data_IF_101826363271
#
_entry.id   IF_101826363271
#
_cell.length_a   1.000
_cell.length_b   1.000
_cell.length_c   1.000
_cell.angle_alpha   90.00
_cell.angle_beta   90.00
_cell.angle_gamma   90.00
#
_symmetry.space_group_name_H-M   'P 1'
#
loop_
_entity.id
_entity.type
_entity.pdbx_description
1 polymer ?
#
# COMPACT_ATOMS: atom_id res chain seq x y z
N UNK A 1 -3.32 -3.80 -21.22
CA UNK A 1 -4.62 -4.02 -19.52
C UNK A 1 -4.87 -2.61 -19.26
N UNK A 2 -3.58 -1.73 -19.24
CA UNK A 2 -3.57 -0.52 -18.23
C UNK A 2 -4.46 0.89 -19.34
N UNK A 3 -4.53 0.34 -20.46
CA UNK A 3 -6.06 0.70 -21.49
C UNK A 3 -7.00 1.04 -21.25
N UNK A 4 -7.15 -0.20 -20.26
CA UNK A 4 -8.96 -0.58 -20.07
C UNK A 4 -9.13 0.09 -18.88
N UNK A 5 -8.28 1.05 -18.06
CA UNK A 5 -8.80 1.09 -16.50
C UNK A 5 -8.35 2.76 -16.71
N UNK A 6 -9.42 3.72 -15.91
CA UNK A 6 -9.19 5.01 -16.36
C UNK A 6 -8.76 5.06 -14.65
N UNK A 7 -8.01 4.12 -13.87
CA UNK A 7 -6.60 4.45 -12.74
C UNK A 7 -5.76 3.44 -12.63
N UNK A 8 -4.44 3.56 -12.23
CA UNK A 8 -3.97 2.77 -11.90
C UNK A 8 -3.21 2.63 -10.64
N UNK A 9 -2.87 1.28 -10.21
CA UNK A 9 -2.55 0.58 -8.75
C UNK A 9 -3.30 1.64 -7.76
N UNK A 10 -2.54 1.47 -6.48
CA UNK A 10 -3.13 2.71 -5.56
C UNK A 10 -3.27 4.24 -5.71
N UNK A 11 -2.98 4.47 -6.91
CA UNK A 11 -2.97 5.81 -7.15
C UNK A 11 -4.16 6.32 -7.47
N UNK A 12 -5.56 5.14 -7.79
CA UNK A 12 -6.81 5.22 -7.44
C UNK A 12 -7.56 5.61 -6.52
N UNK A 13 -6.76 5.04 -5.38
CA UNK A 13 -7.56 5.23 -3.91
C UNK A 13 -8.67 6.61 -4.11
N UNK A 14 -9.75 6.88 -3.39
CA UNK A 14 -10.73 7.73 -3.19
C UNK A 14 -9.48 8.77 -2.58
N UNK A 15 -10.21 9.86 -2.27
CA UNK A 15 -8.88 10.93 -1.68
C UNK A 15 -9.39 11.09 -0.16
N UNK A 16 -8.32 11.08 0.99
CA UNK A 16 -8.94 11.31 1.97
C UNK A 16 -10.40 12.07 2.80
N UNK A 17 -9.81 13.10 1.91
CA UNK A 17 -11.31 13.97 2.21
C UNK A 17 -12.88 13.78 2.06
N UNK A 18 -12.82 12.85 0.98
CA UNK A 18 -14.09 12.43 0.09
C UNK A 18 -14.23 11.06 1.12
N UNK A 19 -13.14 10.40 1.40
CA UNK A 19 -13.62 8.96 1.84
C UNK A 19 -13.85 9.43 3.70
N UNK A 20 -13.38 10.01 4.21
CA UNK A 20 -13.95 10.98 5.58
C UNK A 20 -15.59 11.36 5.72
N UNK A 21 -15.93 12.08 4.28
CA UNK A 21 -17.28 12.43 3.84
C UNK A 21 -18.57 11.06 3.85
N UNK A 22 -17.83 9.87 3.14
CA UNK A 22 -18.74 8.54 2.81
C UNK A 22 -18.53 7.75 4.18
N UNK A 23 -17.90 7.57 5.00
CA UNK A 23 -17.41 6.93 6.42
C UNK A 23 -17.64 7.87 7.63
N UNK A 24 -18.56 8.81 7.39
CA UNK A 24 -19.65 9.33 8.23
C UNK A 24 -20.91 8.18 8.77
N UNK A 25 -20.70 8.26 10.27
CA UNK A 25 -22.35 7.45 10.41
C UNK A 25 -22.99 7.75 11.89
N UNK A 26 -24.25 8.07 11.40
CA UNK A 26 -24.74 8.36 13.03
C UNK A 26 -25.02 7.13 13.56
N UNK A 27 -25.01 5.73 13.10
CA UNK A 27 -25.17 4.07 13.65
C UNK A 27 -24.41 4.42 14.75
N UNK A 28 -24.53 4.55 15.92
CA UNK A 28 -24.19 3.60 17.61
C UNK A 28 -22.49 2.52 17.13
N UNK A 29 -21.43 2.59 17.09
CA UNK A 29 -20.54 1.54 16.80
C UNK A 29 -21.11 0.32 17.94
N UNK A 30 -20.93 -0.77 17.55
CA UNK A 30 -20.85 -1.86 18.67
C UNK A 30 -19.95 -1.65 18.88
N UNK A 31 -19.55 -1.08 20.86
CA UNK A 31 -18.21 -1.22 21.75
C UNK A 31 -17.72 -3.47 21.74
N UNK A 32 -16.75 -3.49 21.62
CA UNK A 32 -16.32 -4.32 21.19
C UNK A 32 -15.09 -4.08 21.55
N UNK A 33 -14.66 -4.98 22.79
CA UNK A 33 -13.80 -4.79 23.57
C UNK A 33 -12.60 -5.46 22.73
N UNK A 34 -12.63 -6.65 22.46
CA UNK A 34 -12.15 -7.95 21.83
C UNK A 34 -11.50 -6.78 19.88
N UNK A 35 -12.42 -6.16 19.48
CA UNK A 35 -11.30 -5.30 18.56
C UNK A 35 -10.43 -4.43 18.97
N UNK A 36 -9.26 -4.61 18.98
CA UNK A 36 -8.28 -3.75 19.40
C UNK A 36 -7.16 -2.77 18.17
N UNK A 37 -7.66 -2.75 17.02
CA UNK A 37 -7.43 -1.64 15.83
C UNK A 37 -8.58 -1.75 14.69
N UNK A 38 -9.58 -0.93 14.86
CA UNK A 38 -10.67 -0.13 13.75
C UNK A 38 -10.46 0.94 12.85
N UNK A 39 -11.60 1.02 12.62
CA UNK A 39 -11.41 2.04 11.88
C UNK A 39 -11.24 3.48 12.18
N UNK A 40 -10.85 4.12 13.64
CA UNK A 40 -11.09 4.95 13.74
C UNK A 40 -9.56 5.19 14.18
N UNK A 41 -8.99 4.46 14.29
CA UNK A 41 -7.19 5.01 13.92
C UNK A 41 -6.05 4.66 12.46
N UNK A 42 -7.65 5.02 11.42
CA UNK A 42 -6.90 4.51 10.44
C UNK A 42 -5.77 3.95 10.29
N UNK A 43 -5.65 3.00 10.61
CA UNK A 43 -4.50 2.03 10.74
C UNK A 43 -4.67 1.13 9.33
N UNK A 44 -3.77 -0.32 9.34
CA UNK A 44 -3.51 -0.54 7.68
C UNK A 44 -4.26 -1.67 7.79
N UNK A 45 -4.66 -2.09 8.83
CA UNK A 45 -5.81 -3.33 9.03
C UNK A 45 -6.80 -3.11 10.20
N UNK A 46 -7.77 -4.07 10.04
CA UNK A 46 -8.28 -4.59 11.54
C UNK A 46 -7.72 -5.24 12.26
N UNK A 47 -7.72 -5.57 13.74
CA UNK A 47 -7.34 -6.46 14.57
C UNK A 47 -8.04 -6.70 15.44
N UNK A 48 -8.81 -7.97 15.83
CA UNK A 48 -9.74 -8.30 16.61
C UNK A 48 -8.20 -9.91 17.20
N UNK A 49 -8.98 -9.24 18.60
CA UNK A 49 -8.05 -10.51 20.07
C UNK A 49 -9.42 -11.55 20.02
N UNK A 50 -8.62 -12.75 19.57
CA UNK A 50 -9.49 -14.28 20.05
C UNK A 50 -9.12 -15.02 21.15
N UNK A 51 -8.37 -14.32 22.03
CA UNK A 51 -8.12 -14.64 22.82
C UNK A 51 -6.45 -15.65 23.03
N UNK A 52 -6.39 -15.75 24.31
CA UNK A 52 -5.17 -16.46 24.21
C UNK A 52 -3.99 -16.00 23.98
N UNK A 53 -3.95 -14.62 24.29
CA UNK A 53 -2.59 -14.15 23.75
C UNK A 53 -2.61 -13.76 22.35
N UNK A 54 -3.52 -14.12 21.35
CA UNK A 54 -3.71 -14.39 19.75
C UNK A 54 -4.76 -13.51 19.29
N UNK A 55 -4.14 -12.84 18.19
CA UNK A 55 -5.12 -12.16 17.74
C UNK A 55 -4.97 -11.88 15.95
N UNK A 56 -6.44 -11.67 15.34
CA UNK A 56 -6.58 -12.51 13.88
C UNK A 56 -6.65 -11.03 12.84
N UNK A 57 -5.54 -10.31 12.13
CA UNK A 57 -5.44 -8.99 11.52
C UNK A 57 -6.31 -9.71 10.10
N UNK A 58 -7.17 -8.69 9.62
CA UNK A 58 -8.28 -8.95 8.40
C UNK A 58 -8.00 -7.69 7.51
N UNK A 59 -7.63 -7.56 6.44
CA UNK A 59 -7.27 -6.70 5.73
C UNK A 59 -8.41 -6.98 4.25
N UNK A 60 -8.53 -5.57 3.22
CA UNK A 60 -8.66 -5.84 1.68
C UNK A 60 -8.01 -4.48 1.05
N UNK A 61 -7.24 -5.02 0.21
CA UNK A 61 -6.94 -4.01 -0.93
C UNK A 61 -7.08 -3.98 -2.26
N UNK A 62 -7.52 -3.98 -3.42
CA UNK A 62 -7.38 -4.28 -4.65
C UNK A 62 -7.46 -2.77 -5.30
N UNK A 63 -6.91 -2.90 -6.91
CA UNK A 63 -6.87 -2.02 -8.03
C UNK A 63 -7.01 -2.23 -9.01
N UNK A 64 -6.69 -1.39 -9.93
CA UNK A 64 -6.75 -1.53 -11.32
C UNK A 64 -5.15 -1.81 -11.86
N UNK A 65 -5.22 -2.11 -13.05
CA UNK A 65 -3.85 -2.45 -13.91
C UNK A 65 -3.07 -1.58 -13.83
N UNK A 66 -1.82 -1.44 -13.03
CA UNK A 66 -0.36 -0.51 -13.22
C UNK A 66 0.22 -0.71 -13.61
N UNK A 67 0.86 -2.21 -14.39
CA UNK A 67 1.27 -2.57 -15.57
C UNK A 67 0.33 -3.59 -16.48
N UNK A 68 0.79 -3.81 -17.91
CA UNK A 68 0.33 -4.29 -18.86
C UNK A 68 0.61 -5.95 -18.93
N UNK A 69 1.68 -6.35 -18.34
CA UNK A 69 2.11 -7.65 -18.31
C UNK A 69 1.17 -8.69 -16.99
N UNK A 70 -0.18 -9.35 -17.35
CA UNK A 70 -0.86 -9.81 -16.35
C UNK A 70 -0.52 -10.73 -15.33
N UNK A 71 0.28 -11.31 -15.16
CA UNK A 71 1.17 -12.24 -14.55
C UNK A 71 1.60 -11.66 -12.75
N UNK A 72 2.58 -9.88 -13.73
CA UNK A 72 2.73 -9.27 -13.13
C UNK A 72 2.09 -8.17 -12.14
N UNK A 73 1.12 -8.14 -12.90
CA UNK A 73 -0.13 -7.39 -12.27
C UNK A 73 -0.70 -8.18 -11.29
N UNK A 74 -1.04 -9.70 -11.44
CA UNK A 74 -1.60 -10.22 -10.43
C UNK A 74 -0.41 -10.23 -9.28
N UNK A 75 1.12 -10.36 -9.23
CA UNK A 75 1.58 -10.57 -8.61
C UNK A 75 1.47 -9.04 -7.43
N UNK A 76 1.75 -8.01 -8.07
CA UNK A 76 1.46 -6.68 -7.36
C UNK A 76 0.48 -6.46 -6.25
N UNK A 77 -0.33 -6.75 -6.89
CA UNK A 77 -1.77 -6.73 -6.11
C UNK A 77 -2.11 -7.34 -5.17
N UNK A 78 -1.39 -8.74 -5.25
CA UNK A 78 -1.17 -9.49 -3.81
C UNK A 78 -0.41 -9.40 -2.73
N UNK A 79 0.97 -8.78 -3.63
CA UNK A 79 1.70 -8.27 -2.93
C UNK A 79 1.11 -6.82 -1.97
N UNK A 80 0.68 -6.36 -2.40
CA UNK A 80 0.47 -4.85 -1.87
C UNK A 80 -0.96 -5.34 -0.34
N UNK A 81 -1.80 -6.50 -0.86
CA UNK A 81 -2.91 -6.55 0.26
C UNK A 81 -2.25 -7.10 0.83
N UNK A 82 -1.16 -8.13 0.86
CA UNK A 82 -0.74 -9.06 1.81
C UNK A 82 0.31 -8.22 2.78
N UNK A 83 0.63 -6.72 2.60
CA UNK A 83 2.05 -5.93 2.90
C UNK A 83 0.55 -5.30 4.42
N UNK A 84 0.06 -4.97 4.26
CA UNK A 84 -1.51 -4.83 5.58
C UNK A 84 -0.32 -5.71 6.58
N UNK A 85 -0.72 -7.50 6.52
CA UNK A 85 -0.39 -7.88 7.16
C UNK A 85 1.03 -7.30 7.97
N UNK A 86 1.93 -7.36 7.25
CA UNK A 86 3.03 -7.63 7.82
C UNK A 86 3.10 -5.79 8.74
N UNK A 87 2.76 -5.00 7.96
CA UNK A 87 2.49 -3.48 8.45
C UNK A 87 1.96 -3.85 10.04
N UNK A 88 1.09 -4.19 10.55
CA UNK A 88 0.30 -4.50 11.80
C UNK A 88 1.26 -5.54 12.72
N UNK A 89 2.77 -5.87 11.97
CA UNK A 89 3.38 -6.85 12.83
C UNK A 89 3.62 -8.88 12.89
N UNK A 90 2.25 -9.00 11.77
CA UNK A 90 1.43 -10.31 11.55
C UNK A 90 2.05 -10.82 10.66
N UNK A 91 1.59 -12.52 10.60
CA UNK A 91 1.89 -13.29 9.41
C UNK A 91 0.70 -13.59 8.62
N UNK A 92 0.80 -13.63 7.41
CA UNK A 92 -0.29 -13.97 6.84
C UNK A 92 -0.65 -15.50 6.70
N UNK A 93 -1.77 -15.90 6.85
CA UNK A 93 -2.45 -17.24 6.87
C UNK A 93 -3.00 -17.91 5.64
N UNK A 94 -4.05 -16.77 4.85
CA UNK A 94 -4.81 -17.37 3.81
C UNK A 94 -5.35 -15.95 3.18
N UNK A 95 -6.00 -16.07 1.80
CA UNK A 95 -6.32 -14.77 1.24
C UNK A 95 -7.51 -15.42 0.24
N UNK A 96 -8.77 -14.54 0.47
CA UNK A 96 -9.17 -15.05 -0.96
C UNK A 96 -9.46 -13.77 -2.11
N UNK A 97 -9.56 -14.44 -2.76
CA UNK A 97 -9.66 -12.79 -4.23
C UNK A 97 -10.95 -12.27 -4.68
N UNK A 98 -10.58 -10.78 -5.00
CA UNK A 98 -11.31 -10.52 -5.21
C UNK A 98 -11.25 -9.83 -6.74
N UNK A 99 -12.17 -10.32 -7.47
CA UNK A 99 -11.97 -10.04 -9.06
C UNK A 99 -13.14 -9.49 -10.17
N UNK A 100 -12.88 -8.54 -10.42
CA UNK A 100 -13.59 -8.02 -11.72
C UNK A 100 -12.76 -7.88 -13.16
N UNK A 101 -13.78 -8.71 -13.83
CA UNK A 101 -12.91 -8.21 -15.36
C UNK A 101 -14.22 -8.71 -16.47
N UNK A 102 -13.78 -7.60 -17.19
CA UNK A 102 -14.21 -7.04 -18.19
C UNK A 102 -14.39 -8.12 -19.82
N UNK A 103 -15.20 -9.45 -19.40
CA UNK A 103 -15.33 -10.29 -20.32
C UNK A 103 -15.55 -9.59 -22.21
N UNK A 104 -16.34 -9.14 -22.12
CA UNK A 104 -15.99 -7.89 -23.46
C UNK A 104 -14.96 -7.54 -24.23
N UNK A 105 -13.87 -7.21 -23.29
CA UNK A 105 -12.73 -6.46 -23.92
C UNK A 105 -11.51 -7.50 -23.29
N UNK A 106 -11.47 -8.26 -22.49
CA UNK A 106 -10.21 -8.92 -22.39
C UNK A 106 -11.05 -10.40 -22.11
N UNK A 107 -9.49 -11.32 -22.87
CA UNK A 107 -9.95 -13.06 -23.09
C UNK A 107 -10.07 -13.22 -21.40
N UNK A 108 -10.50 -14.71 -20.92
CA UNK A 108 -10.54 -15.37 -20.03
C UNK A 108 -8.99 -15.79 -19.25
N UNK A 109 -8.12 -16.30 -20.62
CA UNK A 109 -6.86 -16.72 -20.28
C UNK A 109 -5.91 -15.72 -19.87
N UNK A 110 -6.34 -14.57 -20.17
CA UNK A 110 -5.21 -12.86 -19.51
C UNK A 110 -5.94 -13.32 -18.20
N UNK A 111 -7.16 -13.26 -17.57
CA UNK A 111 -7.66 -13.18 -16.66
C UNK A 111 -7.03 -14.29 -15.66
N UNK A 112 -6.87 -15.98 -16.09
CA UNK A 112 -6.12 -16.91 -15.31
C UNK A 112 -4.70 -16.35 -15.02
N UNK A 113 -3.92 -15.68 -15.99
CA UNK A 113 -2.27 -15.32 -16.05
C UNK A 113 -2.50 -14.22 -14.43
N UNK A 114 -3.50 -13.21 -14.00
CA UNK A 114 -3.49 -12.68 -13.30
C UNK A 114 -3.62 -13.41 -11.79
N UNK A 115 -4.46 -14.17 -11.83
CA UNK A 115 -5.01 -15.36 -10.73
C UNK A 115 -4.01 -15.87 -10.56
N UNK A 116 -2.52 -16.75 -11.80
CA UNK A 116 -1.37 -17.04 -11.54
C UNK A 116 -0.60 -16.39 -10.20
N UNK A 117 -0.07 -15.09 -10.95
CA UNK A 117 0.41 -14.46 -10.51
C UNK A 117 0.09 -13.83 -9.01
N UNK A 118 -1.39 -13.66 -8.52
CA UNK A 118 -1.78 -13.89 -7.35
C UNK A 118 -1.17 -14.93 -6.28
N UNK A 119 -1.73 -16.27 -6.96
CA UNK A 119 -1.00 -17.52 -5.94
C UNK A 119 0.33 -17.27 -5.93
N UNK A 120 1.35 -16.92 -6.90
CA UNK A 120 3.07 -17.18 -6.90
C UNK A 120 3.16 -15.69 -5.09
N UNK A 121 2.31 -15.09 -5.74
CA UNK A 121 3.05 -13.88 -4.39
C UNK A 121 2.42 -14.37 -2.89
N UNK A 122 0.81 -15.12 -3.31
CA UNK A 122 0.37 -16.23 -2.08
C UNK A 122 1.60 -17.06 -1.74
N UNK A 123 2.28 -18.09 -2.16
CA UNK A 123 2.95 -18.86 -2.48
C UNK A 123 4.30 -18.17 -1.94
N UNK A 124 4.96 -17.28 -2.38
CA UNK A 124 6.46 -16.84 -1.63
C UNK A 124 5.85 -16.10 -0.59
N UNK A 125 4.74 -15.56 0.13
CA UNK A 125 4.30 -15.42 1.61
C UNK A 125 4.00 -16.47 2.24
N UNK A 126 3.68 -17.59 2.06
CA UNK A 126 4.26 -19.20 2.41
C UNK A 126 2.29 -18.96 3.02
N UNK A 127 1.22 -18.78 2.33
CA UNK A 127 -0.04 -18.99 2.38
C UNK A 127 -0.82 -19.39 1.27
N UNK A 128 -2.22 -20.01 1.44
CA UNK A 128 -2.84 -20.34 0.11
C UNK A 128 -3.80 -19.03 -0.17
N UNK A 129 -4.08 -19.14 -1.31
CA UNK A 129 -4.91 -18.11 -2.42
C UNK A 129 -6.12 -19.64 -2.25
N UNK A 130 -7.14 -18.84 -1.46
CA UNK A 130 -8.15 -20.38 -0.89
C UNK A 130 -9.45 -20.14 -1.62
N UNK A 131 -9.80 -19.13 -2.23
CA UNK A 131 -10.96 -18.96 -3.14
C UNK A 131 -11.24 -17.64 -3.80
N UNK A 132 -12.18 -16.86 -3.39
CA UNK A 132 -12.92 -15.77 -3.82
C UNK A 132 -13.90 -15.75 -4.40
N UNK A 133 -14.56 -14.17 -5.17
CA UNK A 133 -15.59 -13.73 -5.89
C UNK A 133 -15.25 -13.07 -6.60
N UNK A 134 -15.73 -13.46 -7.79
CA UNK A 134 -15.37 -12.53 -9.49
C UNK A 134 -16.98 -12.09 -9.87
N UNK A 135 -16.88 -11.14 -10.53
CA UNK A 135 -17.83 -10.51 -11.67
C UNK A 135 -17.26 -10.15 -12.43
N UNK A 136 -18.59 -10.03 -13.67
CA UNK A 136 -18.25 -9.22 -15.06
C UNK A 136 -18.31 -7.97 -14.71
N UNK A 137 -17.06 -6.75 -15.10
CA UNK A 137 -16.92 -5.90 -14.09
C UNK A 137 -16.37 -5.18 -15.73
N UNK A 138 -17.13 -3.67 -15.92
CA UNK A 138 -16.80 -2.38 -16.97
C UNK A 138 -14.99 -2.37 -17.36
N UNK A 139 -14.42 -2.44 -16.21
CA UNK A 139 -12.67 -2.38 -15.97
C UNK A 139 -11.97 -3.77 -15.18
N UNK A 140 -10.68 -4.09 -15.37
CA UNK A 140 -10.23 -5.41 -14.99
C UNK A 140 -10.18 -4.24 -13.65
N UNK A 141 -9.86 -5.13 -12.32
CA UNK A 141 -9.90 -4.91 -10.98
C UNK A 141 -9.09 -6.13 -10.34
N UNK A 142 -8.37 -6.37 -9.61
CA UNK A 142 -7.91 -8.07 -8.71
C UNK A 142 -6.94 -7.20 -7.82
N UNK A 143 -7.18 -8.18 -6.92
CA UNK A 143 -6.56 -7.96 -4.79
C UNK A 143 -7.03 -9.01 -4.28
N UNK A 144 -7.05 -9.00 -3.18
CA UNK A 144 -7.20 -9.79 -1.73
C UNK A 144 -7.94 -8.94 -0.95
N UNK A 145 -8.60 -9.88 -0.17
CA UNK A 145 -8.79 -9.51 1.23
C UNK A 145 -7.91 -11.19 1.71
N UNK A 146 -7.15 -10.51 2.71
CA UNK A 146 -6.19 -11.26 3.28
C UNK A 146 -6.43 -11.69 4.88
N UNK A 147 -6.00 -12.54 5.49
CA UNK A 147 -6.34 -13.05 7.20
C UNK A 147 -4.84 -13.36 7.24
N UNK A 148 -4.46 -12.56 8.63
CA UNK A 148 -3.49 -13.08 9.31
C UNK A 148 -3.66 -13.01 10.77
N UNK A 149 -2.52 -13.65 11.58
CA UNK A 149 -2.50 -13.93 12.75
C UNK A 149 -1.20 -13.00 13.24
N UNK A 150 -1.24 -12.87 14.77
CA UNK A 150 -0.09 -11.92 15.38
C UNK A 150 -0.34 -11.99 16.86
N UNK A 151 0.79 -12.12 18.24
CA UNK A 151 0.68 -11.95 19.12
C UNK A 151 -0.08 -10.64 19.49
N UNK A 152 -0.71 -10.93 20.59
CA UNK A 152 -1.94 -9.32 21.23
C UNK A 152 -0.50 -8.38 21.58
N UNK A 153 0.53 -8.74 21.61
CA UNK A 153 1.65 -7.90 22.74
C UNK A 153 3.03 -7.29 21.67
N UNK A 154 2.67 -8.34 20.19
CA UNK A 154 3.25 -7.54 18.78
C UNK A 154 2.75 -6.84 18.16
N UNK A 155 1.28 -6.64 18.15
CA UNK A 155 0.66 -6.22 17.13
C UNK A 155 1.47 -4.10 17.05
N UNK A 156 1.68 -4.50 16.01
CA UNK A 156 2.21 -2.93 15.87
C UNK A 156 0.93 -1.76 14.92
N UNK A 157 0.94 -0.85 15.20
CA UNK A 157 -0.04 0.43 15.12
C UNK A 157 0.81 1.54 14.11
N UNK A 158 0.49 2.18 13.32
CA UNK A 158 0.82 3.76 12.93
C UNK A 158 0.68 4.99 13.80
N UNK A 159 -0.43 4.71 15.27
CA UNK A 159 -0.12 5.71 16.18
C UNK A 159 0.77 5.70 17.39
N UNK A 160 1.56 4.49 17.17
CA UNK A 160 2.49 4.61 18.79
C UNK A 160 3.85 4.92 18.53
N UNK A 161 4.54 5.82 17.45
CA UNK A 161 5.50 6.29 17.46
C UNK A 161 5.76 7.27 18.83
N UNK A 162 7.30 7.26 19.23
CA UNK A 162 7.44 8.59 20.82
C UNK A 162 8.86 9.13 19.83
N UNK A 163 8.68 10.45 20.72
CA UNK A 163 9.54 11.38 20.59
C UNK A 163 11.33 10.72 20.45
N UNK A 164 11.92 11.18 19.65
CA UNK A 164 13.54 10.85 19.35
C UNK A 164 13.27 9.62 18.72
N UNK A 165 12.61 8.83 17.91
CA UNK A 165 12.56 7.53 17.28
C UNK A 165 13.25 8.36 15.96
N UNK A 166 14.12 7.40 15.08
CA UNK A 166 14.52 7.76 13.95
C UNK A 166 13.21 6.99 12.80
N UNK A 167 13.53 7.03 11.68
CA UNK A 167 12.26 6.97 10.43
C UNK A 167 13.51 5.62 9.35
N UNK A 168 12.97 5.04 9.13
CA UNK A 168 13.37 4.22 8.24
C UNK A 168 12.19 3.83 7.25
N UNK A 169 12.84 3.41 5.79
CA UNK A 169 11.76 2.48 4.55
C UNK A 169 12.56 1.44 4.04
N UNK A 170 11.92 0.55 4.28
CA UNK A 170 12.64 -0.84 3.99
C UNK A 170 12.33 -0.92 2.28
N UNK A 171 11.79 -0.12 1.42
CA UNK A 171 11.98 0.02 0.37
C UNK A 171 12.34 1.53 -0.51
N UNK A 172 12.75 1.50 -1.38
CA UNK A 172 12.80 3.45 -2.11
C UNK A 172 11.38 3.87 -2.59
N UNK A 173 11.30 5.47 -2.67
CA UNK A 173 10.06 5.72 -3.36
C UNK A 173 10.09 5.91 -5.09
N UNK A 174 9.76 6.33 -5.18
CA UNK A 174 9.40 6.43 -7.27
C UNK A 174 8.52 5.46 -7.97
N UNK A 175 7.59 4.63 -7.32
CA UNK A 175 6.97 3.69 -8.28
C UNK A 175 6.01 4.50 -8.88
N UNK A 176 5.51 5.75 -8.39
CA UNK A 176 4.35 6.69 -9.30
C UNK A 176 5.22 6.98 -10.53
N UNK A 177 6.28 7.53 -9.86
CA UNK A 177 6.69 8.49 -11.28
C UNK A 177 7.35 7.58 -12.47
N UNK A 178 7.75 6.19 -12.12
CA UNK A 178 8.26 5.47 -12.83
C UNK A 178 6.81 4.87 -13.23
N UNK A 179 5.87 4.68 -12.90
CA UNK A 179 4.54 4.12 -13.51
C UNK A 179 4.05 4.82 -14.81
N UNK A 180 4.16 6.32 -14.16
CA UNK A 180 3.95 7.34 -15.34
C UNK A 180 4.38 7.62 -16.32
N UNK A 181 5.65 7.40 -16.22
CA UNK A 181 6.84 7.17 -17.48
C UNK A 181 6.24 5.93 -18.56
N UNK A 182 6.38 4.75 -17.64
CA UNK A 182 5.90 3.69 -18.56
C UNK A 182 4.85 3.63 -19.26
N UNK A 183 3.29 4.51 -18.60
CA UNK A 183 2.51 4.62 -19.02
C UNK A 183 2.38 5.87 -20.42
N UNK A 184 3.41 7.15 -20.05
CA UNK A 184 3.67 7.73 -21.18
C UNK A 184 4.48 7.22 -22.19
N UNK A 185 5.10 5.89 -21.76
CA UNK A 185 5.72 5.35 -23.25
C UNK A 185 7.31 6.35 -23.19
N UNK A 186 7.10 6.79 -22.11
CA UNK A 186 8.96 7.49 -22.06
C UNK A 186 10.04 6.43 -21.72
N UNK A 187 9.41 5.21 -20.99
CA UNK A 187 10.11 4.21 -19.98
C UNK A 187 11.35 4.06 -20.80
N UNK A 188 12.33 3.87 -20.74
CA UNK A 188 13.40 2.82 -21.89
C UNK A 188 13.37 1.51 -21.02
N UNK A 189 13.52 0.28 -21.97
CA UNK A 189 13.71 -0.95 -22.09
C UNK A 189 14.34 -1.50 -20.95
N UNK A 190 15.28 -0.50 -20.53
CA UNK A 190 15.98 -1.55 -19.74
C UNK A 190 15.89 -0.78 -18.25
N UNK A 191 15.39 0.22 -18.02
CA UNK A 191 14.31 0.42 -16.68
C UNK A 191 13.18 -0.30 -16.45
N UNK A 192 12.19 -0.42 -17.34
CA UNK A 192 11.08 -1.06 -17.63
C UNK A 192 10.80 -2.09 -16.32
N UNK A 193 11.52 -2.95 -15.81
CA UNK A 193 11.33 -3.37 -15.02
C UNK A 193 11.83 -2.93 -13.22
N UNK A 194 12.24 -1.92 -12.97
CA UNK A 194 12.54 -1.19 -11.72
C UNK A 194 11.47 -1.51 -10.79
N UNK A 195 10.29 -0.84 -11.09
CA UNK A 195 9.03 -0.15 -10.28
C UNK A 195 8.50 -1.60 -10.29
N UNK A 196 8.68 -2.26 -11.19
CA UNK A 196 7.61 -3.96 -11.35
C UNK A 196 8.42 -4.52 -10.33
N UNK A 197 9.64 -5.08 -9.88
CA UNK A 197 10.80 -5.70 -9.54
C UNK A 197 10.51 -5.32 -7.69
N UNK A 198 10.21 -3.84 -7.59
CA UNK A 198 9.70 -2.75 -6.59
C UNK A 198 8.69 -3.66 -5.72
N UNK A 199 7.45 -3.96 -6.38
CA UNK A 199 6.24 -4.15 -6.46
C UNK A 199 6.00 -5.00 -6.12
N UNK A 200 6.68 -5.87 -6.50
CA UNK A 200 6.67 -7.53 -6.30
C UNK A 200 7.29 -8.00 -4.64
N UNK A 201 8.25 -7.17 -4.26
CA UNK A 201 8.58 -7.69 -2.80
C UNK A 201 8.06 -7.41 -2.12
N UNK A 202 7.91 -8.71 -1.00
CA UNK A 202 7.03 -8.80 -0.33
C UNK A 202 7.48 -8.22 0.97
N UNK A 203 7.08 -7.59 2.08
CA UNK A 203 7.23 -6.83 3.08
C UNK A 203 6.75 -7.98 4.65
N UNK A 204 7.81 -8.73 4.05
CA UNK A 204 7.65 -10.08 4.89
C UNK A 204 8.81 -9.08 6.36
N UNK A 205 9.44 -8.37 6.24
CA UNK A 205 10.05 -7.97 7.28
C UNK A 205 9.64 -7.59 8.71
N UNK A 206 8.07 -7.09 8.26
CA UNK A 206 7.15 -6.42 8.92
C UNK A 206 7.40 -7.45 10.45
N UNK A 207 6.78 -8.81 10.17
CA UNK A 207 6.74 -9.75 11.43
C UNK A 207 8.41 -9.62 11.93
N UNK A 208 9.05 -9.69 11.45
CA UNK A 208 10.02 -9.61 12.46
C UNK A 208 10.94 -7.80 13.02
N UNK A 209 10.43 -7.26 12.47
CA UNK A 209 10.59 -5.60 12.87
C UNK A 209 9.39 -5.94 14.45
N UNK A 210 8.56 -6.79 14.27
CA UNK A 210 7.46 -6.42 14.99
C UNK A 210 8.10 -7.22 16.39
N UNK A 211 8.77 -8.14 16.53
CA UNK A 211 10.04 -8.60 17.73
C UNK A 211 10.48 -7.44 18.43
N UNK A 212 11.34 -6.75 17.86
CA UNK A 212 11.98 -5.35 18.19
C UNK A 212 11.07 -4.51 19.10
N UNK A 213 11.44 -4.67 20.11
CA UNK A 213 11.54 -3.56 21.72
C UNK A 213 11.11 -1.92 20.58
N UNK A 214 12.35 -1.80 20.34
CA UNK A 214 12.35 -0.68 19.77
C UNK A 214 11.63 0.25 18.41
N UNK A 215 11.06 -0.80 17.53
CA UNK A 215 10.41 -0.49 16.77
C UNK A 215 8.69 -0.06 17.68
N UNK A 216 8.30 1.08 17.49
CA UNK A 216 7.39 1.39 18.23
C UNK A 216 5.92 1.70 17.37
N UNK A 217 6.14 2.89 15.99
CA UNK A 217 5.21 2.25 15.48
C UNK A 217 5.43 1.72 13.32
N UNK A 218 4.16 1.37 12.60
CA UNK A 218 4.59 0.51 11.67
C UNK A 218 3.64 0.87 10.84
N UNK A 219 3.65 0.97 9.34
CA UNK A 219 2.70 1.24 8.47
C UNK A 219 3.46 1.17 6.97
N UNK A 220 2.92 0.43 5.99
CA UNK A 220 3.17 0.51 5.01
C UNK A 220 2.71 1.99 4.02
N UNK A 221 3.78 1.86 3.13
CA UNK A 221 3.47 3.59 1.81
C UNK A 221 3.03 3.28 1.01
N UNK A 222 1.89 3.41 1.18
CA UNK A 222 0.94 3.09 -0.49
C UNK A 222 0.55 4.19 -1.06
N UNK A 223 -0.93 4.43 -1.38
CA UNK A 223 -1.27 5.54 -2.55
C UNK A 223 -1.78 6.74 -1.90
N UNK A 224 -1.48 7.32 -0.50
CA UNK A 224 -1.16 8.89 -0.49
C UNK A 224 0.23 9.05 -0.18
N UNK A 225 1.41 8.23 -0.74
CA UNK A 225 2.88 8.62 -0.97
C UNK A 225 3.67 8.49 1.26
N UNK A 226 4.84 9.10 0.79
CA UNK A 226 5.29 9.06 2.13
C UNK A 226 5.04 10.44 3.01
N UNK A 227 5.05 11.32 2.69
CA UNK A 227 4.04 12.62 3.34
C UNK A 227 2.54 11.94 4.09
N UNK A 228 1.79 11.35 3.40
CA UNK A 228 0.56 11.26 3.47
C UNK A 228 0.75 10.25 4.71
N UNK A 229 1.63 8.64 4.66
CA UNK A 229 1.26 7.82 5.98
C UNK A 229 2.05 8.68 6.78
N UNK A 230 3.11 9.37 6.53
CA UNK A 230 3.93 9.65 7.97
C UNK A 230 3.03 10.65 8.46
N UNK A 231 2.08 11.73 7.65
CA UNK A 231 1.14 12.57 8.66
C UNK A 231 0.42 11.39 9.09
N UNK A 232 -0.09 10.76 9.00
CA UNK A 232 -0.73 9.84 9.47
C UNK A 232 -0.54 9.63 11.23
N UNK A 233 1.20 8.87 10.40
CA UNK A 233 1.92 8.58 11.96
C UNK A 233 1.81 9.91 13.20
N UNK A 234 2.40 10.51 12.54
CA UNK A 234 2.36 12.15 13.42
C UNK A 234 1.22 12.64 13.84
N UNK A 235 -0.35 12.41 13.56
CA UNK A 235 -1.26 13.07 14.42
C UNK A 235 -1.74 11.80 14.80
N UNK A 236 -1.59 10.63 14.81
CA UNK A 236 -1.95 9.47 15.43
C UNK A 236 -1.03 9.32 16.79
N UNK A 237 -0.23 10.02 16.62
CA UNK A 237 1.13 9.91 17.33
C UNK A 237 1.38 10.99 18.69
N UNK A 238 0.54 12.16 17.90
CA UNK A 238 0.72 13.90 18.24
C UNK A 238 2.50 14.06 18.50
N UNK A 239 2.99 14.07 17.58
CA UNK A 239 4.39 14.28 16.77
C UNK A 239 4.64 15.21 15.45
N UNK A 240 5.76 15.90 15.55
CA UNK A 240 6.09 15.88 14.38
C UNK A 240 7.23 15.11 13.80
N UNK A 241 7.35 15.24 12.48
CA UNK A 241 8.32 14.52 11.89
C UNK A 241 9.80 15.62 10.97
N UNK A 242 10.71 14.88 11.04
CA UNK A 242 11.84 16.14 10.10
C UNK A 242 12.50 14.88 9.52
N UNK A 243 12.15 14.77 8.15
CA UNK A 243 12.75 14.64 7.19
C UNK A 243 14.09 14.92 6.27
N UNK A 244 14.71 14.54 6.16
CA UNK A 244 16.37 14.63 5.67
C UNK A 244 16.07 14.29 4.00
N UNK A 245 15.94 15.12 3.27
CA UNK A 245 14.99 14.88 2.06
C UNK A 245 16.74 14.10 1.24
N UNK A 246 17.41 14.63 1.18
CA UNK A 246 18.81 13.88 0.50
C UNK A 246 19.16 12.56 1.27
N UNK A 247 18.32 11.80 2.33
CA UNK A 247 18.91 10.59 2.99
C UNK A 247 17.58 9.52 2.31
N UNK A 248 16.78 10.14 1.18
CA UNK A 248 15.05 9.22 1.29
C UNK A 248 15.43 8.12 0.12
N UNK A 249 15.71 6.88 0.47
CA UNK A 249 16.32 5.77 -0.65
C UNK A 249 15.06 6.27 -1.64
N UNK A 250 15.65 5.95 -2.95
CA UNK A 250 14.76 6.56 -4.20
C UNK A 250 15.19 5.38 -5.27
N UNK A 251 14.63 5.33 -6.33
CA UNK A 251 14.43 4.19 -6.91
C UNK A 251 15.22 4.46 -8.20
N UNK A 252 16.18 3.98 -8.95
CA UNK A 252 17.18 4.66 -10.09
C UNK A 252 16.73 5.17 -10.97
N UNK A 253 17.07 6.23 -11.25
CA UNK A 253 16.28 7.18 -12.45
C UNK A 253 15.13 7.65 -12.07
N UNK A 254 14.66 8.00 -10.69
CA UNK A 254 13.66 9.10 -10.48
C UNK A 254 13.55 10.25 -11.35
N UNK A 255 14.98 10.91 -10.90
CA UNK A 255 15.14 12.77 -11.30
C UNK A 255 15.19 12.41 -12.39
N UNK A 256 15.85 11.52 -13.46
CA UNK A 256 15.27 11.55 -15.18
C UNK A 256 13.90 11.53 -15.29
N UNK A 257 13.30 10.56 -14.82
CA UNK A 257 11.86 10.94 -15.07
C UNK A 257 11.05 12.19 -14.54
N UNK A 258 11.23 12.55 -13.64
CA UNK A 258 10.55 13.94 -13.30
C UNK A 258 10.91 14.85 -14.16
N UNK A 259 12.40 15.02 -14.45
CA UNK A 259 12.68 15.70 -15.63
C UNK A 259 12.14 15.83 -17.17
N UNK A 260 11.51 14.77 -17.34
CA UNK A 260 10.76 14.30 -18.23
C UNK A 260 8.86 14.55 -18.17
N UNK A 261 8.87 15.16 -17.23
CA UNK A 261 7.19 15.52 -16.59
C UNK A 261 6.80 14.59 -16.14
N UNK A 262 7.49 13.62 -15.72
CA UNK A 262 6.63 12.29 -15.15
C UNK A 262 6.09 11.99 -13.66
N UNK A 263 5.50 13.83 -13.34
CA UNK A 263 4.72 13.56 -12.07
C UNK A 263 3.50 12.88 -12.40
N UNK A 264 3.24 11.57 -11.55
CA UNK A 264 1.67 11.67 -11.33
C UNK A 264 0.82 12.37 -11.05
N UNK A 265 -0.69 12.38 -11.74
CA UNK A 265 -1.56 13.31 -11.29
C UNK A 265 -2.26 12.75 -9.25
N UNK A 266 -1.99 11.99 -9.48
CA UNK A 266 -1.80 11.27 -8.30
C UNK A 266 -0.99 12.28 -6.48
N UNK A 267 0.17 12.48 -7.28
CA UNK A 267 0.72 13.47 -6.16
C UNK A 267 0.43 14.58 -5.95
N UNK A 268 -0.14 15.33 -6.89
CA UNK A 268 -1.14 17.03 -6.64
C UNK A 268 -1.84 16.60 -5.85
N UNK A 269 -2.81 15.45 -6.38
CA UNK A 269 -4.12 15.06 -5.21
C UNK A 269 -3.82 15.28 -3.96
N UNK A 270 -2.61 14.11 -3.60
CA UNK A 270 -1.96 13.82 -2.58
C UNK A 270 -1.81 15.27 -1.58
N UNK A 271 -1.05 16.52 -1.96
CA UNK A 271 -0.74 17.12 -1.74
C UNK A 271 -1.95 18.74 -1.56
N UNK A 272 -2.71 18.64 -2.54
CA UNK A 272 -3.73 19.02 -2.19
C UNK A 272 -4.91 18.64 -1.09
N UNK A 273 -4.83 17.59 -0.38
CA UNK A 273 -5.30 16.62 0.51
C UNK A 273 -4.75 17.40 1.96
N UNK A 274 -3.29 17.35 2.15
CA UNK A 274 -2.61 16.86 3.15
C UNK A 274 -1.38 18.01 3.24
N UNK A 275 -1.33 18.94 2.13
CA UNK A 275 -0.12 19.85 1.70
C UNK A 275 0.16 20.41 3.00
N UNK A 276 -1.04 21.45 3.28
CA UNK A 276 -1.25 21.83 4.84
C UNK A 276 -0.47 21.58 5.87
N UNK A 277 -0.10 20.21 6.06
CA UNK A 277 0.68 20.14 6.85
C UNK A 277 2.08 19.73 6.79
N UNK A 278 2.46 19.57 5.79
CA UNK A 278 3.84 19.65 5.16
C UNK A 278 4.70 21.87 5.48
N UNK A 279 5.96 21.53 5.77
CA UNK A 279 6.65 22.34 5.73
C UNK A 279 6.89 22.66 4.19
N UNK A 280 7.16 24.32 3.59
CA UNK A 280 7.65 24.56 2.69
C UNK A 280 8.74 23.49 1.66
N UNK A 281 8.33 23.61 0.15
CA UNK A 281 9.26 22.75 -0.36
C UNK A 281 9.25 22.55 -1.93
N UNK A 282 10.45 22.52 -2.45
CA UNK A 282 10.59 22.45 -3.81
C UNK A 282 9.65 21.93 -4.80
N UNK A 283 9.38 22.05 -5.95
CA UNK A 283 8.27 21.21 -6.60
C UNK A 283 8.88 19.59 -6.65
N UNK A 284 9.82 19.91 -6.66
CA UNK A 284 10.67 18.35 -7.12
C UNK A 284 10.38 17.28 -5.44
N UNK A 285 10.60 18.45 -4.69
CA UNK A 285 10.65 17.37 -3.13
C UNK A 285 9.14 17.62 -2.85
N UNK A 286 8.01 18.12 -3.40
CA UNK A 286 6.80 17.64 -3.45
C UNK A 286 6.00 16.32 -4.09
N UNK A 287 6.44 16.64 -5.50
CA UNK A 287 6.45 15.26 -6.59
C UNK A 287 7.35 14.08 -5.81
N UNK A 288 8.47 13.68 -5.11
CA UNK A 288 9.08 12.43 -4.36
C UNK A 288 7.71 12.24 -3.00
N UNK A 289 7.41 13.18 -2.40
CA UNK A 289 7.02 12.86 -1.11
C UNK A 289 5.56 12.84 -1.12
N UNK A 290 5.30 13.37 -2.38
CA UNK A 290 3.55 12.99 -2.41
C UNK A 290 3.53 11.80 -3.20
N UNK A 291 4.78 11.44 -3.92
CA UNK A 291 4.76 9.85 -5.08
C UNK A 291 3.73 9.06 -4.34
N UNK A 292 2.21 8.66 -4.98
CA UNK A 292 1.33 7.49 -4.69
C UNK A 292 2.50 6.44 -4.96
N UNK A 293 3.08 5.47 -3.88
CA UNK A 293 3.43 4.22 -4.21
C UNK A 293 1.93 3.03 -4.49
N UNK A 294 2.80 2.12 -5.09
CA UNK A 294 1.95 0.68 -5.27
C UNK A 294 2.69 -0.18 -4.62
N UNK A 295 2.55 -0.64 -3.60
CA UNK A 295 3.45 -1.86 -2.83
C UNK A 295 4.37 -1.67 -2.66
N UNK A 296 4.57 -0.03 -2.09
CA UNK A 296 5.55 0.33 -1.15
C UNK A 296 6.26 -0.20 0.22
N UNK A 297 7.34 0.31 0.21
CA UNK A 297 7.65 -0.33 1.71
C UNK A 297 7.30 -0.06 3.33
N UNK A 298 7.92 -0.79 4.01
CA UNK A 298 7.34 -0.04 5.55
C UNK A 298 7.91 0.75 5.86
N UNK A 299 6.88 2.24 6.45
CA UNK A 299 7.33 3.25 7.59
C UNK A 299 7.91 2.30 8.68
N UNK A 300 8.89 2.49 9.24
CA UNK A 300 9.20 2.22 10.90
C UNK A 300 9.72 3.34 11.51
N UNK A 301 8.89 3.31 12.44
CA UNK A 301 9.22 4.34 13.89
C UNK A 301 10.55 3.58 14.68
N UNK A 302 11.51 3.87 15.02
CA UNK A 302 12.62 2.76 16.03
C UNK A 302 13.23 3.77 16.82
#
# INVERSE_FOLDING_TARGET
MTEYSHGSGCGCKISPAVLDVMLKTQIPNVIDDALLVGNSSRDDAAVYDIGNGTAIISTTDFFMPIVDDPFTFGRIAATNAISDIYAMGGKPIMAIAIFGWPLDKLPAEVGQQVLEGGRQACSDAGMTLAGGHSIDAPEPIFGLAVTGTVETEKVKQNNTATSGNKLYLTKPLGVGILSTAQKKKLIKPEHADIAPDSMCKLNSIGTELAELACVKALTDVTGFGLGGHLREVCEGSNLSAVIEFDQLPLLPHVFDYLALDCSPGGAQRNFDSYGNHLSEMTEQQKSIICDPQTSGGLLVSC
#
